data_IF_728152182332
#
_entry.id   IF_728152182332
#
_cell.length_a   1.000
_cell.length_b   1.000
_cell.length_c   1.000
_cell.angle_alpha   90.00
_cell.angle_beta   90.00
_cell.angle_gamma   90.00
#
_symmetry.space_group_name_H-M   'P 1'
#
loop_
_entity.id
_entity.type
_entity.pdbx_description
1 polymer ?
#
# COMPACT_ATOMS: atom_id res chain seq x y z
N UNK A 1 18.03 -8.66 -13.29
CA UNK A 1 17.59 -7.64 -12.57
C UNK A 1 16.90 -6.48 -13.17
N UNK A 2 15.59 -6.54 -12.75
CA UNK A 2 14.82 -5.29 -13.31
C UNK A 2 15.04 -4.13 -13.00
N UNK A 3 14.38 -3.38 -13.58
CA UNK A 3 14.61 -1.96 -13.68
C UNK A 3 14.54 -1.66 -12.23
N UNK A 4 15.00 -0.38 -11.72
CA UNK A 4 14.40 0.02 -10.04
C UNK A 4 13.50 0.79 -10.12
N UNK A 5 12.07 0.40 -9.71
CA UNK A 5 10.91 0.96 -9.23
C UNK A 5 11.11 1.98 -8.03
N UNK A 6 10.44 3.12 -8.44
CA UNK A 6 10.87 4.42 -7.08
C UNK A 6 9.33 4.54 -6.76
N UNK A 7 8.78 5.18 -6.32
CA UNK A 7 7.65 5.60 -5.34
C UNK A 7 7.95 7.13 -5.72
N UNK A 8 6.32 7.57 -5.82
CA UNK A 8 6.01 8.58 -6.32
C UNK A 8 6.00 9.03 -4.54
N UNK A 9 6.26 10.30 -4.26
CA UNK A 9 6.91 11.03 -2.84
C UNK A 9 5.57 11.12 -1.73
N UNK A 10 4.62 11.25 -2.35
CA UNK A 10 3.24 11.79 -1.70
C UNK A 10 2.94 10.17 -1.43
N UNK A 11 3.06 9.47 -2.19
CA UNK A 11 2.37 8.09 -1.59
C UNK A 11 3.07 6.89 -0.47
N UNK A 12 4.74 7.26 -0.77
CA UNK A 12 5.35 7.23 0.24
C UNK A 12 5.25 7.33 1.29
N UNK A 13 5.31 8.70 1.53
CA UNK A 13 4.70 9.39 2.75
C UNK A 13 3.32 9.11 3.72
N UNK A 14 2.51 8.23 2.46
CA UNK A 14 1.16 7.89 3.04
C UNK A 14 1.46 6.21 2.95
N UNK A 15 2.49 5.92 2.54
CA UNK A 15 2.51 4.52 2.78
C UNK A 15 3.57 4.21 4.47
N UNK A 16 3.96 5.40 4.79
CA UNK A 16 5.02 5.24 5.90
C UNK A 16 3.74 5.52 7.11
N UNK A 17 2.95 6.29 7.08
CA UNK A 17 2.00 6.64 7.81
C UNK A 17 1.31 5.60 8.30
N UNK A 18 1.04 5.03 7.15
CA UNK A 18 -0.07 3.53 7.12
C UNK A 18 0.58 2.24 8.25
N UNK A 19 1.82 2.28 7.76
CA UNK A 19 2.65 1.37 8.37
C UNK A 19 2.66 1.86 10.01
N UNK A 20 2.99 2.98 10.42
CA UNK A 20 2.88 3.56 11.93
C UNK A 20 1.49 2.63 12.36
N UNK A 21 0.61 2.90 11.89
CA UNK A 21 -0.24 2.66 12.37
C UNK A 21 -0.83 0.79 13.10
N UNK A 22 0.33 -0.31 11.93
CA UNK A 22 0.59 -1.30 12.85
C UNK A 22 1.10 -1.44 14.18
N UNK A 23 0.81 -2.19 14.70
CA UNK A 23 1.42 -2.51 15.93
C UNK A 23 2.82 -2.98 15.74
N UNK A 24 4.00 -2.65 16.12
CA UNK A 24 5.44 -2.04 16.12
C UNK A 24 5.91 -3.57 15.87
N UNK A 25 5.88 -4.64 16.62
CA UNK A 25 5.98 -5.67 15.74
C UNK A 25 5.91 -6.66 14.66
N UNK A 26 4.64 -5.99 13.81
CA UNK A 26 4.27 -6.53 12.52
C UNK A 26 4.99 -5.45 11.76
N UNK A 27 5.58 -4.12 11.73
CA UNK A 27 5.86 -3.11 11.25
C UNK A 27 7.00 -4.13 10.39
N UNK A 28 7.67 -4.32 10.34
CA UNK A 28 8.49 -4.96 9.56
C UNK A 28 8.36 -5.92 8.32
N UNK A 29 7.65 -7.11 8.38
CA UNK A 29 6.63 -7.84 7.82
C UNK A 29 5.60 -7.26 6.88
N UNK A 30 4.82 -6.42 7.22
CA UNK A 30 4.18 -5.40 6.80
C UNK A 30 4.88 -4.39 5.69
N UNK A 31 5.78 -3.96 5.99
CA UNK A 31 6.66 -2.97 5.44
C UNK A 31 7.16 -3.80 3.83
N UNK A 32 7.15 -5.16 4.07
CA UNK A 32 8.27 -5.99 3.25
C UNK A 32 7.21 -6.13 2.05
N UNK A 33 6.24 -7.18 2.84
CA UNK A 33 5.38 -7.55 1.88
C UNK A 33 4.49 -6.23 1.47
N UNK A 34 4.02 -5.23 1.52
CA UNK A 34 3.36 -4.33 0.90
C UNK A 34 3.99 -3.68 -0.26
N UNK A 35 5.09 -3.13 0.11
CA UNK A 35 5.99 -2.71 -0.88
C UNK A 35 6.60 -3.58 -1.93
N UNK A 36 6.74 -4.87 -1.52
CA UNK A 36 7.34 -5.86 -2.78
C UNK A 36 5.68 -6.01 -3.80
N UNK A 37 4.64 -5.96 -3.33
CA UNK A 37 3.97 -6.17 -3.96
C UNK A 37 3.55 -4.81 -4.79
N UNK A 38 3.40 -4.19 -3.97
CA UNK A 38 3.15 -2.40 -4.76
C UNK A 38 4.26 -2.32 -5.41
N UNK A 39 5.44 -3.35 -5.78
CA UNK A 39 6.23 -2.89 -6.55
C UNK A 39 6.69 -3.77 -7.90
N UNK A 40 5.72 -5.08 -7.45
CA UNK A 40 5.57 -6.29 -8.44
C UNK A 40 4.57 -5.50 -9.68
N UNK A 41 3.43 -4.99 -9.10
CA UNK A 41 1.88 -4.53 -9.76
C UNK A 41 2.85 -3.97 -10.70
N UNK A 42 3.50 -3.08 -10.34
CA UNK A 42 3.94 -1.88 -11.17
C UNK A 42 5.35 -2.39 -12.32
N UNK A 43 5.82 -3.52 -11.63
CA UNK A 43 6.89 -4.11 -12.79
C UNK A 43 5.85 -4.70 -13.63
N UNK A 44 4.73 -5.61 -13.44
CA UNK A 44 4.10 -6.44 -14.33
C UNK A 44 3.25 -5.63 -15.53
N UNK A 45 3.63 -4.33 -14.97
CA UNK A 45 2.89 -3.46 -16.14
C UNK A 45 3.94 -2.38 -16.52
N UNK A 46 5.13 -3.03 -16.72
CA UNK A 46 6.18 -1.94 -17.14
C UNK A 46 6.08 -0.52 -16.72
N UNK A 47 5.93 -0.15 -16.03
CA UNK A 47 5.92 1.06 -15.23
C UNK A 47 7.21 1.15 -14.02
N UNK A 48 7.63 1.98 -13.97
CA UNK A 48 8.81 2.59 -13.22
C UNK A 48 8.72 3.22 -11.75
N UNK A 49 6.94 3.61 -11.55
CA UNK A 49 6.96 4.53 -10.15
C UNK A 49 5.88 3.92 -9.52
N UNK A 50 5.56 3.89 -8.40
CA UNK A 50 4.11 3.21 -7.00
C UNK A 50 3.61 4.33 -7.30
N UNK A 51 2.55 4.32 -7.40
CA UNK A 51 1.52 5.23 -7.05
C UNK A 51 0.08 5.10 -6.37
N UNK A 52 -0.71 6.21 -5.79
CA UNK A 52 -1.47 5.51 -4.93
C UNK A 52 -2.66 4.22 -4.99
N UNK A 53 -2.85 4.32 -6.16
CA UNK A 53 -3.44 2.81 -6.90
C UNK A 53 -2.35 1.65 -6.48
N UNK A 54 -1.37 1.79 -6.17
CA UNK A 54 -0.35 0.65 -6.56
C UNK A 54 -0.26 0.35 -5.18
N UNK A 55 -0.40 1.65 -4.09
CA UNK A 55 -0.15 0.98 -2.64
C UNK A 55 -1.53 0.70 -1.72
N UNK A 56 -2.64 1.20 -2.42
CA UNK A 56 -3.81 1.01 -2.14
C UNK A 56 -4.28 -1.07 -2.15
N UNK A 57 -4.53 -1.30 -3.81
CA UNK A 57 -3.94 -2.70 -4.42
C UNK A 57 -3.24 -3.56 -2.93
N UNK A 58 -1.75 -3.04 -3.40
CA UNK A 58 -0.64 -3.88 -2.21
C UNK A 58 -1.14 -3.92 -0.94
N UNK A 59 -2.44 -3.25 -0.04
CA UNK A 59 -2.65 -3.12 1.11
C UNK A 59 -4.15 -3.90 1.18
N UNK A 60 -4.26 -3.84 0.07
CA UNK A 60 -6.17 -4.85 0.24
C UNK A 60 -5.39 -6.89 -0.14
N UNK A 61 -4.31 -6.80 -1.08
CA UNK A 61 -4.11 -7.70 -1.80
C UNK A 61 -2.98 -8.43 -0.24
N UNK A 62 -2.39 -7.67 0.24
CA UNK A 62 -1.24 -8.77 1.20
C UNK A 62 -2.26 -8.20 2.97
N UNK A 63 -3.08 -7.80 3.13
CA UNK A 63 -3.91 -7.89 4.53
C UNK A 63 -5.06 -8.95 4.44
N UNK A 64 -5.04 -9.60 5.59
CA UNK A 64 -5.93 -11.18 5.47
C UNK A 64 -7.24 -10.08 5.68
N UNK A 65 -8.28 -10.54 4.86
CA UNK A 65 -10.10 -10.00 4.98
C UNK A 65 -10.36 -9.37 6.51
N UNK A 66 -10.12 -10.23 7.92
CA UNK A 66 -10.89 -9.93 8.77
C UNK A 66 -10.01 -8.63 9.31
N UNK A 67 -8.71 -8.17 8.37
CA UNK A 67 -8.06 -7.00 9.12
C UNK A 67 -8.60 -5.81 8.06
N UNK A 68 -9.28 -6.22 7.57
CA UNK A 68 -9.70 -5.01 5.69
C UNK A 68 -10.51 -4.00 6.64
N UNK A 69 -11.32 -4.51 7.94
CA UNK A 69 -11.92 -2.90 8.59
C UNK A 69 -11.15 -1.83 8.63
N UNK A 70 -10.12 -2.06 9.86
CA UNK A 70 -9.27 -1.16 10.65
C UNK A 70 -8.27 -0.33 9.48
N UNK A 71 -8.25 -1.28 9.00
CA UNK A 71 -7.24 -0.90 7.28
C UNK A 71 -7.67 0.08 6.69
N UNK A 72 -8.91 0.18 6.47
CA UNK A 72 -9.84 0.81 5.83
C UNK A 72 -9.58 2.37 6.26
N UNK A 73 -10.24 1.95 8.35
CA UNK A 73 -10.63 3.33 9.06
C UNK A 73 -8.93 4.07 8.77
N UNK A 74 -8.41 3.33 8.83
CA UNK A 74 -6.27 3.88 8.62
C UNK A 74 -6.17 4.94 7.40
N UNK A 75 -6.72 3.93 6.63
CA UNK A 75 -6.57 5.05 4.97
C UNK A 75 -7.60 6.24 5.32
N UNK A 76 -8.80 6.52 5.24
CA UNK A 76 -9.77 7.06 5.67
C UNK A 76 -8.79 7.94 6.61
N UNK A 77 -8.09 7.87 7.98
CA UNK A 77 -7.92 8.78 8.94
C UNK A 77 -6.55 9.37 7.90
N UNK A 78 -5.99 9.15 7.06
CA UNK A 78 -4.99 9.60 6.09
C UNK A 78 -5.14 10.32 4.74
N UNK A 79 -6.82 10.38 4.63
CA UNK A 79 -7.00 10.91 3.47
C UNK A 79 -7.27 10.28 2.09
N UNK A 80 -6.60 8.90 2.40
CA UNK A 80 -6.69 8.28 1.76
C UNK A 80 -8.15 7.14 0.89
N UNK A 81 -8.32 7.79 -0.12
CA UNK A 81 -9.90 7.51 -0.84
C UNK A 81 -10.01 6.28 -1.80
N UNK A 82 -9.73 5.05 -0.90
CA UNK A 82 -9.58 3.91 -1.73
C UNK A 82 -10.91 3.70 -2.45
N UNK A 83 -11.57 4.34 -2.42
CA UNK A 83 -13.07 3.88 -3.19
C UNK A 83 -13.10 3.91 -4.28
N UNK A 84 -12.33 5.08 -4.96
CA UNK A 84 -11.83 5.53 -6.25
C UNK A 84 -11.38 4.78 -6.47
N UNK A 85 -10.80 3.04 -6.47
CA UNK A 85 -9.98 2.54 -7.15
C UNK A 85 -10.37 1.01 -7.07
N UNK A 86 -11.59 1.26 -6.66
CA UNK A 86 -12.82 0.19 -6.85
C UNK A 86 -13.51 -0.73 -5.64
N UNK A 87 -12.92 -0.17 -4.66
CA UNK A 87 -12.72 -0.93 -3.26
C UNK A 87 -14.40 -0.34 -2.38
N UNK A 88 -14.79 -0.64 -1.88
CA UNK A 88 -15.78 -0.84 -0.74
C UNK A 88 -15.83 -0.21 0.44
N UNK A 89 -16.46 0.31 1.10
CA UNK A 89 -16.34 1.15 2.26
C UNK A 89 -16.91 0.07 3.30
#
# INVERSE_FOLDING_TARGET
MGASVIWDKTTEEKFLRMIEKIPVFLRGIAKEKVSKKAESIVGKENRAKVCEKDMVDAFFSETPFGFHGPMKSDMEALGIDYTQYGYKR
#
